data_IF_534396356087
#
_entry.id   IF_534396356087
#
_cell.length_a   1.000
_cell.length_b   1.000
_cell.length_c   1.000
_cell.angle_alpha   90.00
_cell.angle_beta   90.00
_cell.angle_gamma   90.00
#
_symmetry.space_group_name_H-M   'P 1'
#
loop_
_entity.id
_entity.type
_entity.pdbx_description
1 polymer ?
#
# COMPACT_ATOMS: atom_id res chain seq x y z
N UNK A 1 13.74 -8.06 -21.19
CA UNK A 1 12.68 -8.42 -20.64
C UNK A 1 12.68 -9.68 -19.49
N UNK A 2 13.17 -9.28 -18.59
CA UNK A 2 13.27 -9.70 -16.73
C UNK A 2 12.17 -10.69 -16.93
N UNK A 3 11.94 -11.72 -17.01
CA UNK A 3 10.78 -12.87 -16.85
C UNK A 3 11.18 -12.95 -15.62
N UNK A 4 9.84 -12.41 -14.50
CA UNK A 4 9.82 -12.90 -13.29
C UNK A 4 9.63 -14.08 -13.43
N UNK A 5 10.26 -14.67 -12.57
CA UNK A 5 9.48 -16.52 -12.24
C UNK A 5 8.53 -16.03 -11.73
N UNK A 6 7.39 -16.95 -12.69
CA UNK A 6 5.84 -16.26 -12.10
C UNK A 6 5.66 -17.56 -11.66
N UNK A 7 6.01 -18.32 -11.26
CA UNK A 7 5.55 -19.47 -10.40
C UNK A 7 5.28 -19.24 -9.04
N UNK A 8 4.72 -17.79 -8.34
CA UNK A 8 4.40 -17.88 -6.94
C UNK A 8 3.03 -18.83 -6.26
N UNK A 9 3.62 -19.48 -5.24
CA UNK A 9 2.27 -19.97 -4.46
C UNK A 9 1.35 -19.01 -3.91
N UNK A 10 1.21 -18.15 -3.61
CA UNK A 10 0.80 -18.24 -2.31
C UNK A 10 0.40 -16.02 -2.93
N UNK A 11 0.66 -15.49 -3.89
CA UNK A 11 0.42 -14.57 -4.46
C UNK A 11 0.33 -14.78 -5.73
N UNK A 12 -0.58 -13.73 -6.60
CA UNK A 12 -0.44 -13.32 -8.58
C UNK A 12 0.26 -12.43 -8.58
N UNK A 13 1.23 -12.19 -9.36
CA UNK A 13 1.52 -10.88 -10.00
C UNK A 13 0.62 -10.37 -11.53
N UNK A 14 0.44 -9.67 -11.68
CA UNK A 14 0.18 -9.51 -12.97
C UNK A 14 0.05 -8.37 -13.76
N UNK A 15 1.19 -7.75 -14.95
CA UNK A 15 1.14 -6.40 -15.33
C UNK A 15 0.50 -5.83 -16.26
N UNK A 16 -0.04 -4.99 -16.45
CA UNK A 16 -0.98 -4.89 -17.74
C UNK A 16 -1.20 -3.44 -17.78
N UNK A 17 -1.03 -2.37 -18.87
CA UNK A 17 -1.20 -0.81 -18.96
C UNK A 17 -0.83 0.31 -18.13
N UNK A 18 0.51 -0.26 -17.43
CA UNK A 18 1.19 0.55 -16.64
C UNK A 18 0.68 0.08 -14.96
N UNK A 19 -0.36 -0.97 -14.89
CA UNK A 19 -0.69 -1.50 -13.63
C UNK A 19 -0.27 -2.36 -13.44
N UNK A 20 0.79 -2.49 -12.30
CA UNK A 20 0.97 -3.26 -11.42
C UNK A 20 0.12 -3.96 -10.76
N UNK A 21 -0.08 -5.43 -10.41
CA UNK A 21 -1.38 -6.27 -9.44
C UNK A 21 -0.67 -6.83 -8.92
N UNK A 22 -0.76 -6.84 -7.72
CA UNK A 22 -0.16 -7.89 -6.52
C UNK A 22 -1.64 -8.64 -5.78
N UNK A 23 -1.67 -9.23 -6.01
CA UNK A 23 -2.97 -10.33 -5.64
C UNK A 23 -2.81 -11.40 -4.56
N UNK A 24 -2.82 -10.98 -3.28
CA UNK A 24 -2.74 -12.42 -2.39
C UNK A 24 -3.75 -13.74 -2.90
N UNK A 25 -3.44 -14.69 -2.85
CA UNK A 25 -4.07 -15.73 -3.16
C UNK A 25 -3.99 -17.44 -2.59
N UNK A 26 -4.46 -16.88 -1.20
CA UNK A 26 -4.80 -17.98 -0.23
C UNK A 26 -6.64 -17.72 -0.18
N UNK A 27 -6.77 -18.01 -0.91
CA UNK A 27 -8.76 -17.32 -0.48
C UNK A 27 -9.18 -18.15 0.34
N UNK A 28 -8.73 -19.64 0.72
CA UNK A 28 -9.37 -20.59 1.54
C UNK A 28 -9.04 -20.08 3.42
N UNK A 29 -8.04 -19.54 2.88
CA UNK A 29 -7.36 -19.11 4.54
C UNK A 29 -7.79 -17.31 4.52
N UNK A 30 -8.96 -16.65 3.96
CA UNK A 30 -9.35 -15.16 3.73
C UNK A 30 -7.56 -14.59 3.75
N UNK A 31 -6.89 -14.94 2.99
CA UNK A 31 -5.66 -14.74 2.46
C UNK A 31 -4.84 -14.35 3.69
N UNK A 32 -4.93 -15.32 4.93
CA UNK A 32 -4.28 -15.13 6.31
C UNK A 32 -2.72 -15.34 5.53
N UNK A 33 -1.55 -14.07 6.05
CA UNK A 33 -0.03 -14.06 5.94
C UNK A 33 0.65 -15.08 6.44
N UNK A 34 1.54 -15.74 5.76
CA UNK A 34 2.38 -16.37 6.29
C UNK A 34 4.06 -15.94 5.63
N UNK A 35 5.09 -16.63 5.85
CA UNK A 35 6.35 -15.72 5.59
C UNK A 35 6.75 -16.21 4.31
N UNK A 36 6.49 -17.35 3.81
CA UNK A 36 6.67 -17.52 2.15
C UNK A 36 5.25 -16.29 1.11
N UNK A 37 4.33 -16.00 1.66
CA UNK A 37 3.62 -14.95 0.99
C UNK A 37 4.24 -14.09 1.34
N UNK A 38 4.76 -13.07 2.38
CA UNK A 38 5.60 -11.85 2.37
C UNK A 38 6.92 -12.22 1.07
N UNK A 39 7.50 -12.72 1.71
CA UNK A 39 9.20 -13.00 0.39
C UNK A 39 8.50 -13.15 -0.73
N UNK A 40 7.55 -13.11 -1.51
CA UNK A 40 6.94 -13.53 -2.48
C UNK A 40 7.10 -12.14 -2.62
N UNK A 41 6.35 -11.36 -2.13
CA UNK A 41 5.75 -10.14 -2.43
C UNK A 41 6.84 -9.12 -2.42
N UNK A 42 7.57 -9.32 -1.46
CA UNK A 42 9.05 -8.35 -1.60
C UNK A 42 10.12 -9.00 -2.71
N UNK A 43 9.97 -9.94 -3.34
CA UNK A 43 10.90 -10.29 -4.43
C UNK A 43 10.03 -9.70 -5.58
N UNK A 44 8.74 -9.78 -5.64
CA UNK A 44 8.07 -9.36 -6.88
C UNK A 44 8.16 -7.48 -6.73
N UNK A 45 7.87 -6.70 -5.47
CA UNK A 45 7.85 -5.37 -5.18
C UNK A 45 9.74 -5.22 -5.55
N UNK A 46 10.67 -5.60 -5.43
CA UNK A 46 12.28 -5.31 -5.42
C UNK A 46 12.14 -5.60 -6.71
N UNK A 47 11.90 -6.30 -8.18
CA UNK A 47 12.11 -6.44 -8.99
C UNK A 47 11.79 -5.74 -9.93
N UNK A 48 9.99 -4.26 -9.01
CA UNK A 48 9.29 -3.84 -10.09
C UNK A 48 9.90 -2.45 -10.24
N UNK A 49 10.37 -2.26 -8.88
CA UNK A 49 10.93 -1.13 -7.80
C UNK A 49 11.25 0.54 -9.06
N UNK A 50 12.17 -0.25 -10.08
CA UNK A 50 12.92 0.25 -10.76
C UNK A 50 12.37 0.46 -12.41
N UNK A 51 11.20 -0.12 -12.49
CA UNK A 51 10.47 -0.37 -13.91
C UNK A 51 9.71 0.83 -14.35
N UNK A 52 10.14 1.24 -14.95
CA UNK A 52 9.72 2.63 -15.83
C UNK A 52 8.62 2.44 -16.37
N UNK A 53 7.96 1.25 -16.74
CA UNK A 53 6.65 1.36 -17.58
C UNK A 53 5.71 1.27 -16.23
N UNK A 54 6.00 1.06 -15.16
CA UNK A 54 5.01 0.60 -13.87
C UNK A 54 4.63 2.40 -13.58
N UNK A 55 3.03 2.66 -13.53
CA UNK A 55 2.81 3.66 -13.17
C UNK A 55 2.40 3.48 -11.64
N UNK A 56 1.25 2.47 -11.53
CA UNK A 56 0.79 2.56 -10.00
C UNK A 56 0.81 0.79 -9.50
N UNK A 57 1.49 0.42 -8.63
CA UNK A 57 0.89 -0.85 -8.04
C UNK A 57 -0.30 -1.08 -7.05
N UNK A 58 -1.03 -2.05 -7.63
CA UNK A 58 -2.01 -2.05 -6.34
C UNK A 58 -1.86 -3.57 -5.89
N UNK A 59 -2.15 -3.85 -4.92
CA UNK A 59 -2.65 -4.77 -3.97
C UNK A 59 -4.00 -5.07 -3.50
N UNK A 60 -4.43 -6.33 -3.76
CA UNK A 60 -5.63 -6.93 -3.71
C UNK A 60 -5.77 -8.33 -3.14
N UNK A 61 -6.84 -8.89 -2.43
CA UNK A 61 -7.19 -9.91 -2.15
C UNK A 61 -8.17 -10.92 -2.88
N UNK A 62 -7.74 -12.37 -3.41
CA UNK A 62 -8.66 -13.37 -3.99
C UNK A 62 -9.95 -13.57 -3.11
N UNK A 63 -11.03 -13.89 -3.81
CA UNK A 63 -12.40 -13.92 -3.42
C UNK A 63 -12.77 -13.26 -2.30
N UNK A 64 -13.25 -13.06 -0.84
CA UNK A 64 -13.71 -12.38 -0.39
C UNK A 64 -13.41 -11.46 0.66
N UNK A 65 -12.03 -11.70 0.83
CA UNK A 65 -11.18 -10.65 1.93
C UNK A 65 -10.51 -10.20 1.56
N UNK A 66 -9.89 -8.95 1.90
CA UNK A 66 -8.29 -8.42 1.58
C UNK A 66 -7.33 -9.80 2.29
N UNK A 67 -7.49 -9.14 3.88
CA UNK A 67 -6.28 -10.27 4.39
C UNK A 67 -7.00 -10.32 5.64
N UNK A 68 -6.93 -11.68 6.49
CA UNK A 68 -7.45 -11.83 7.76
C UNK A 68 -6.32 -11.35 8.45
N UNK A 69 -5.23 -11.61 8.57
CA UNK A 69 -4.52 -11.22 9.25
C UNK A 69 -2.87 -12.37 9.10
N UNK A 70 -2.13 -12.28 10.21
CA UNK A 70 -1.20 -13.47 10.36
C UNK A 70 -1.77 -14.87 10.05
N UNK A 71 -1.56 -15.96 9.86
CA UNK A 71 -1.89 -17.27 9.69
C UNK A 71 -1.65 -18.34 11.36
N UNK A 72 -2.29 -17.71 11.59
CA UNK A 72 -2.23 -18.54 13.81
C UNK A 72 -2.00 -19.84 13.50
N UNK A 73 -2.01 -20.44 12.53
CA UNK A 73 -1.82 -22.20 12.83
C UNK A 73 -0.13 -21.90 12.69
N UNK A 74 0.46 -21.06 11.86
CA UNK A 74 2.01 -20.99 12.04
C UNK A 74 2.69 -19.95 12.93
N UNK A 75 1.65 -19.26 14.05
CA UNK A 75 1.98 -19.08 14.84
C UNK A 75 1.63 -19.70 16.15
N UNK A 76 2.05 -21.06 16.23
CA UNK A 76 1.52 -21.86 17.74
C UNK A 76 2.31 -21.62 18.93
N UNK A 77 2.34 -22.58 19.68
CA UNK A 77 2.96 -22.21 21.12
C UNK A 77 4.49 -21.97 21.16
N UNK A 78 5.08 -22.52 20.02
CA UNK A 78 6.42 -22.32 20.00
C UNK A 78 6.70 -21.10 19.43
N UNK A 79 5.92 -20.03 18.97
CA UNK A 79 5.82 -18.92 18.11
C UNK A 79 6.53 -18.63 16.78
N UNK A 80 6.21 -17.78 16.01
CA UNK A 80 6.94 -17.19 15.01
C UNK A 80 8.20 -17.70 15.16
N UNK A 81 9.14 -18.67 14.16
CA UNK A 81 10.27 -18.99 14.32
C UNK A 81 10.59 -17.79 13.17
N UNK A 82 11.05 -16.87 13.53
CA UNK A 82 12.06 -15.71 12.84
C UNK A 82 13.35 -15.63 13.11
N UNK A 83 13.79 -15.94 12.38
CA UNK A 83 15.03 -15.75 12.62
C UNK A 83 15.55 -14.73 13.35
N UNK A 84 16.79 -15.60 14.33
CA UNK A 84 17.23 -14.79 15.81
C UNK A 84 17.36 -12.93 14.65
N UNK A 85 16.70 -12.15 15.51
CA UNK A 85 16.31 -10.68 15.09
C UNK A 85 17.50 -9.89 16.00
N UNK A 86 18.99 -10.11 15.51
CA UNK A 86 19.79 -8.59 16.11
C UNK A 86 19.42 -7.38 15.33
N UNK A 87 18.49 -7.35 14.02
CA UNK A 87 18.02 -6.21 13.24
C UNK A 87 16.89 -6.13 12.80
N UNK A 88 15.77 -5.57 14.23
CA UNK A 88 14.39 -5.93 13.22
C UNK A 88 13.80 -5.32 11.61
N UNK A 89 15.20 -5.13 10.91
CA UNK A 89 15.08 -4.67 9.41
C UNK A 89 15.16 -5.79 8.63
N UNK A 90 15.04 -7.02 9.37
CA UNK A 90 15.29 -8.54 8.30
C UNK A 90 13.32 -8.78 8.27
N UNK A 91 12.98 -8.82 9.31
CA UNK A 91 11.53 -9.21 9.59
C UNK A 91 10.87 -9.24 8.03
N UNK A 92 10.10 -10.22 7.31
CA UNK A 92 9.31 -9.45 6.15
C UNK A 92 8.71 -8.89 6.05
N UNK A 93 7.49 -8.84 7.20
CA UNK A 93 6.53 -7.48 7.32
C UNK A 93 7.06 -6.08 6.93
N UNK A 94 8.28 -6.27 8.05
CA UNK A 94 8.84 -4.60 7.91
C UNK A 94 9.27 -4.52 6.55
N UNK A 95 9.88 -5.38 5.77
CA UNK A 95 10.53 -5.30 4.72
C UNK A 95 9.23 -4.83 3.24
N UNK A 96 8.41 -5.69 3.63
CA UNK A 96 7.36 -5.30 2.63
C UNK A 96 6.92 -3.61 2.67
N UNK A 97 6.54 -3.47 4.09
CA UNK A 97 5.69 -1.82 4.38
C UNK A 97 7.11 -0.83 3.95
N UNK A 98 8.61 -1.20 4.40
CA UNK A 98 9.43 -0.32 3.72
C UNK A 98 9.59 -0.22 2.13
N UNK A 99 9.67 -1.55 1.46
CA UNK A 99 9.53 -1.07 0.32
C UNK A 99 8.21 -0.29 -1.07
N UNK A 100 6.71 -0.90 0.24
CA UNK A 100 5.99 0.09 -0.42
C UNK A 100 5.91 1.82 -0.24
N UNK A 101 6.39 2.17 1.01
CA UNK A 101 6.88 3.47 1.11
C UNK A 101 8.55 3.90 0.42
N UNK A 102 9.10 3.30 -0.26
CA UNK A 102 10.44 3.68 -0.97
C UNK A 102 9.51 3.73 -1.68
N UNK A 103 9.26 2.66 -2.69
CA UNK A 103 8.64 2.81 -4.39
C UNK A 103 8.05 4.29 -4.78
N UNK A 104 8.68 4.70 -5.52
CA UNK A 104 8.15 5.54 -6.10
C UNK A 104 7.34 5.72 -7.37
N UNK A 105 5.95 5.09 -6.93
CA UNK A 105 4.91 5.00 -7.50
C UNK A 105 3.43 5.16 -6.49
N UNK A 106 2.46 5.25 -6.90
CA UNK A 106 1.33 5.24 -6.32
C UNK A 106 0.79 3.80 -5.92
N UNK A 107 0.64 3.22 -4.65
CA UNK A 107 0.44 2.03 -4.21
C UNK A 107 -1.01 2.29 -3.77
N UNK A 108 -1.60 1.39 -4.38
CA UNK A 108 -3.30 1.37 -3.73
C UNK A 108 -3.40 -0.54 -2.91
N UNK A 109 -4.07 -0.01 -2.02
CA UNK A 109 -4.88 -1.34 -1.59
C UNK A 109 -6.33 -0.85 -1.96
N UNK A 110 -6.69 -2.33 -2.66
CA UNK A 110 -8.27 -2.67 -2.86
C UNK A 110 -8.92 -3.35 -1.91
N UNK A 111 -9.78 -2.75 -0.74
CA UNK A 111 -9.99 -3.88 0.31
C UNK A 111 -11.55 -3.94 0.12
N UNK A 112 -11.85 -5.81 0.45
CA UNK A 112 -13.06 -6.28 0.60
C UNK A 112 -12.76 -6.91 2.01
N UNK A 113 -14.01 -7.41 2.16
CA UNK A 113 -14.13 -8.44 3.36
C UNK A 113 -13.74 -7.66 4.34
N UNK A 114 -12.55 -8.81 5.20
CA UNK A 114 -11.74 -8.62 6.19
C UNK A 114 -10.70 -7.76 5.61
N UNK A 115 -10.28 -6.89 6.42
CA UNK A 115 -8.65 -6.73 6.12
C UNK A 115 -8.18 -6.30 7.58
N UNK A 116 -7.60 -6.84 8.32
CA UNK A 116 -7.44 -7.02 9.48
C UNK A 116 -5.78 -7.51 10.12
N UNK A 117 -5.37 -6.96 11.09
CA UNK A 117 -3.87 -7.33 11.87
C UNK A 117 -3.18 -7.33 10.54
N UNK A 118 -1.96 -7.93 10.33
CA UNK A 118 -0.92 -8.12 9.23
C UNK A 118 -1.48 -7.52 8.28
N UNK A 119 -2.56 -7.90 7.73
CA UNK A 119 -3.48 -7.12 6.55
C UNK A 119 -3.73 -5.85 6.78
N UNK A 120 -3.98 -5.02 7.80
CA UNK A 120 -4.57 -4.27 8.26
C UNK A 120 -2.82 -2.93 8.14
N UNK A 121 -1.97 -3.75 8.77
CA UNK A 121 -0.44 -3.09 8.10
C UNK A 121 -0.06 -3.06 7.15
N UNK A 122 -0.38 -4.09 6.06
CA UNK A 122 -0.04 -3.87 4.56
C UNK A 122 -0.47 -2.68 3.77
N UNK A 123 -2.31 -2.26 4.28
CA UNK A 123 -3.36 -1.78 4.27
C UNK A 123 -2.95 -0.18 4.43
N UNK A 124 -2.73 -0.20 5.38
CA UNK A 124 -2.03 1.38 6.06
C UNK A 124 -0.96 1.73 5.32
N UNK A 125 0.45 1.03 4.86
CA UNK A 125 1.48 1.87 4.44
C UNK A 125 1.25 1.83 3.23
N UNK A 126 -0.09 1.67 2.66
CA UNK A 126 -0.22 2.10 0.96
C UNK A 126 -0.60 3.70 1.15
N UNK A 127 -0.43 3.73 -0.33
CA UNK A 127 -0.89 5.62 -0.40
C UNK A 127 -2.44 5.72 -0.28
N UNK A 128 -2.75 4.54 -0.83
CA UNK A 128 -4.22 4.50 -1.24
C UNK A 128 -5.37 3.61 -0.50
N UNK A 129 -6.81 3.76 0.17
CA UNK A 129 -6.91 2.55 0.48
C UNK A 129 -8.50 2.94 -0.26
N UNK A 130 -9.07 1.86 -1.31
CA UNK A 130 -10.25 2.13 -1.54
C UNK A 130 -11.28 0.92 -1.44
N UNK A 131 -11.92 1.08 -0.67
CA UNK A 131 -12.72 0.17 0.08
C UNK A 131 -14.07 -0.44 -0.53
N UNK A 132 -14.59 -1.66 -0.59
CA UNK A 132 -16.38 -2.11 -0.46
C UNK A 132 -16.77 -1.68 0.48
N UNK A 133 -18.44 -1.76 0.19
CA UNK A 133 -19.14 -1.73 1.40
C UNK A 133 -19.01 -2.53 2.63
N UNK A 134 -18.88 -3.82 2.16
CA UNK A 134 -19.06 -4.69 3.03
C UNK A 134 -17.42 -5.10 4.17
N UNK A 135 -17.14 -4.05 3.87
CA UNK A 135 -15.33 -4.12 4.55
C UNK A 135 -15.52 -4.08 6.05
N UNK A 136 -14.84 -4.70 7.05
CA UNK A 136 -14.47 -5.05 8.08
C UNK A 136 -13.25 -4.56 8.63
N UNK A 137 -12.15 -3.66 9.09
CA UNK A 137 -10.69 -3.27 9.38
C UNK A 137 -10.56 -2.90 10.19
N UNK A 138 -8.96 -3.14 10.88
CA UNK A 138 -8.66 -2.76 11.93
C UNK A 138 -7.51 -4.11 13.04
N UNK A 139 -7.08 -3.38 13.55
CA UNK A 139 -6.54 -4.58 14.43
C UNK A 139 -6.97 -5.49 15.76
N UNK A 140 -7.01 -6.69 15.50
CA UNK A 140 -7.49 -7.31 16.90
C UNK A 140 -7.08 -8.34 17.22
N UNK A 141 -5.56 -7.74 17.29
CA UNK A 141 -4.46 -8.72 17.91
C UNK A 141 -4.18 -8.33 19.53
N UNK A 142 -4.66 -7.15 19.85
CA UNK A 142 -4.76 -7.39 21.58
C UNK A 142 -6.07 -8.04 22.21
N UNK A 143 -6.79 -8.66 21.48
CA UNK A 143 -7.75 -9.04 21.81
C UNK A 143 -7.67 -10.76 22.09
N UNK A 144 -6.01 -10.87 20.85
CA UNK A 144 -5.68 -12.47 21.50
C UNK A 144 -3.71 -12.02 21.88
N UNK A 145 -3.77 -11.26 22.87
CA UNK A 145 -2.57 -10.84 23.61
C UNK A 145 -1.24 -10.82 22.25
N UNK A 146 -1.51 -10.23 21.37
CA UNK A 146 -0.52 -9.43 20.82
C UNK A 146 -0.39 -8.23 20.46
N UNK A 147 0.84 -7.78 20.43
CA UNK A 147 0.81 -6.68 20.22
C UNK A 147 1.28 -6.03 18.97
N UNK A 148 1.03 -4.59 18.35
CA UNK A 148 1.02 -4.32 16.81
C UNK A 148 2.52 -4.47 16.51
N UNK A 149 2.86 -4.69 15.44
CA UNK A 149 4.35 -5.12 14.33
C UNK A 149 4.73 -4.40 13.56
N UNK A 150 3.71 -4.35 12.48
CA UNK A 150 4.41 -3.46 11.39
C UNK A 150 4.18 -2.23 10.99
N UNK A 151 4.60 -1.51 11.92
CA UNK A 151 4.08 -0.40 11.87
C UNK A 151 2.36 0.30 12.07
N UNK A 152 2.10 -0.56 12.24
CA UNK A 152 0.30 0.31 12.77
C UNK A 152 0.29 1.30 13.65
N UNK A 153 1.17 0.90 15.78
CA UNK A 153 1.38 2.14 16.01
C UNK A 153 2.14 3.35 15.21
N UNK A 154 2.42 3.66 13.99
CA UNK A 154 3.23 4.61 13.45
C UNK A 154 2.27 5.40 11.99
N UNK A 155 1.64 4.35 12.11
CA UNK A 155 0.61 4.97 10.35
C UNK A 155 -0.73 5.54 10.69
N UNK A 156 -1.12 4.71 11.86
CA UNK A 156 -2.69 5.07 12.22
C UNK A 156 -2.96 6.16 13.10
N UNK A 157 -2.15 6.44 13.69
CA UNK A 157 -2.37 8.05 14.18
C UNK A 157 -1.95 8.80 13.60
N UNK A 158 -1.35 8.82 12.62
CA UNK A 158 -1.35 9.89 11.66
C UNK A 158 -2.09 10.16 10.86
N UNK A 159 -2.64 8.48 10.17
CA UNK A 159 -3.69 8.52 9.41
C UNK A 159 -5.38 9.54 10.36
N UNK A 160 -5.42 8.82 11.24
CA UNK A 160 -6.91 8.89 12.00
C UNK A 160 -6.80 10.09 13.17
N UNK A 161 -5.51 10.42 13.54
CA UNK A 161 -5.27 11.02 14.87
C UNK A 161 -4.94 9.67 16.09
N UNK A 162 -4.41 10.81 17.16
CA UNK A 162 -3.73 9.70 18.33
C UNK A 162 -5.00 9.07 18.69
N UNK A 163 -6.24 9.84 18.92
CA UNK A 163 -7.31 9.27 20.06
C UNK A 163 -7.78 7.92 19.63
N UNK A 164 -8.45 8.22 18.34
CA UNK A 164 -8.55 6.92 17.61
C UNK A 164 -8.10 6.17 17.29
N UNK A 165 -6.77 6.26 16.98
CA UNK A 165 -5.81 5.29 16.69
C UNK A 165 -6.02 4.27 18.59
N UNK A 166 -5.70 5.12 19.37
CA UNK A 166 -5.55 4.43 20.84
C UNK A 166 -6.57 3.48 21.00
N UNK A 167 -8.31 3.88 20.66
CA UNK A 167 -9.40 3.09 20.51
C UNK A 167 -9.49 2.19 19.40
N UNK A 168 -9.10 2.18 18.76
CA UNK A 168 -9.08 0.74 17.56
C UNK A 168 -8.07 -0.16 18.00
N UNK A 169 -6.91 0.24 18.42
CA UNK A 169 -5.61 -0.82 18.99
C UNK A 169 -5.82 -1.04 20.20
N UNK A 170 -6.29 -0.34 21.03
CA UNK A 170 -5.91 -0.97 22.89
C UNK A 170 -7.63 -1.82 22.82
N UNK A 171 -8.17 -1.42 22.17
CA UNK A 171 -9.95 -2.21 22.64
C UNK A 171 -10.16 -3.58 21.20
N UNK A 172 -9.32 -3.58 19.96
CA UNK A 172 -9.19 -4.68 19.13
C UNK A 172 -10.45 -4.22 18.43
N UNK A 173 -11.34 -3.12 18.65
CA UNK A 173 -12.55 -3.16 17.79
C UNK A 173 -12.42 -2.72 16.15
N UNK A 174 -13.30 -3.52 15.51
CA UNK A 174 -12.99 -3.51 14.16
C UNK A 174 -14.49 -2.35 13.42
N UNK A 175 -13.45 -1.66 12.67
CA UNK A 175 -14.61 -0.65 12.01
C UNK A 175 -15.33 -1.09 10.92
N UNK A 176 -16.99 -0.48 10.46
CA UNK A 176 -17.28 -1.29 8.80
C UNK A 176 -16.46 -0.21 8.06
N UNK A 177 -17.09 0.25 6.69
CA UNK A 177 -16.12 0.65 5.58
C UNK A 177 -16.70 2.19 6.23
N UNK A 178 -18.29 2.78 6.08
CA UNK A 178 -18.53 4.12 6.81
C UNK A 178 -17.89 4.66 7.54
N UNK A 179 -17.74 3.92 8.72
CA UNK A 179 -17.04 4.53 9.94
C UNK A 179 -15.26 4.54 9.24
N UNK A 180 -14.99 4.12 8.69
CA UNK A 180 -13.72 4.02 8.16
C UNK A 180 -13.48 5.33 7.25
N UNK A 181 -14.61 5.16 6.35
CA UNK A 181 -14.64 6.77 5.54
C UNK A 181 -14.73 7.80 6.31
N UNK A 182 -15.35 8.08 7.20
CA UNK A 182 -15.78 8.53 8.06
C UNK A 182 -14.65 9.35 8.94
N UNK A 183 -13.70 8.20 9.53
CA UNK A 183 -12.79 8.92 10.25
C UNK A 183 -12.00 9.20 9.06
N UNK A 184 -11.52 9.08 7.75
CA UNK A 184 -10.06 9.18 6.94
C UNK A 184 -9.42 7.92 6.67
N UNK A 185 -9.67 6.99 7.76
CA UNK A 185 -8.59 5.53 7.28
C UNK A 185 -8.99 4.92 5.62
N UNK A 186 -10.09 5.02 5.21
CA UNK A 186 -10.09 4.79 3.65
C UNK A 186 -10.71 6.20 2.74
N UNK A 187 -10.08 5.88 1.66
CA UNK A 187 -10.21 6.82 0.73
C UNK A 187 -11.34 7.28 0.19
N UNK A 188 -11.83 5.79 -0.50
CA UNK A 188 -13.32 5.32 -1.04
C UNK A 188 -13.53 4.31 -0.69
N UNK A 189 -15.48 4.89 -0.29
CA UNK A 189 -16.00 3.66 -0.48
C UNK A 189 -17.07 3.14 -1.92
N UNK A 190 -17.12 2.31 -2.36
CA UNK A 190 -18.06 1.70 -3.28
C UNK A 190 -18.83 0.53 -3.04
N UNK A 191 -19.77 0.29 -3.70
CA UNK A 191 -21.12 -0.77 -3.51
C UNK A 191 -20.16 -1.99 -3.81
N UNK A 192 -20.24 -3.54 -2.99
CA UNK A 192 -19.35 -4.41 -3.35
C UNK A 192 -19.81 -4.80 -5.17
N UNK A 193 -21.07 -4.59 -5.29
CA UNK A 193 -21.48 -5.11 -7.19
C UNK A 193 -20.89 -4.53 -7.98
N UNK A 194 -20.43 -2.86 -7.45
CA UNK A 194 -19.65 -2.04 -8.60
C UNK A 194 -18.19 -1.47 -7.88
N UNK A 195 -17.57 -2.64 -7.23
CA UNK A 195 -15.64 -2.50 -6.61
C UNK A 195 -15.36 -2.47 -7.36
N UNK A 196 -15.26 -3.66 -8.19
CA UNK A 196 -13.82 -3.69 -9.19
C UNK A 196 -13.58 -3.11 -10.37
N UNK A 197 -15.62 -2.26 -11.23
CA UNK A 197 -15.53 -1.42 -11.83
C UNK A 197 -14.87 0.01 -11.34
N UNK A 198 -15.35 0.60 -10.40
CA UNK A 198 -15.31 2.07 -9.45
C UNK A 198 -13.85 2.03 -9.19
N UNK A 199 -12.93 0.96 -8.64
CA UNK A 199 -11.93 0.84 -8.46
C UNK A 199 -10.94 0.87 -9.57
N UNK A 200 -11.50 0.23 -11.13
CA UNK A 200 -10.51 0.35 -11.76
C UNK A 200 -10.60 1.85 -12.05
N UNK A 201 -11.96 2.54 -12.96
CA UNK A 201 -11.81 4.00 -12.72
C UNK A 201 -10.96 4.95 -12.36
N UNK A 202 -10.48 4.42 -11.04
CA UNK A 202 -10.26 5.18 -10.11
C UNK A 202 -8.47 5.28 -10.16
N UNK A 203 -7.91 4.42 -10.35
CA UNK A 203 -6.71 3.83 -10.77
C UNK A 203 -6.47 4.16 -12.05
N UNK A 204 -7.29 4.02 -13.02
CA UNK A 204 -6.82 4.34 -14.26
C UNK A 204 -6.83 6.10 -14.28
N UNK A 205 -7.34 7.12 -13.84
CA UNK A 205 -6.85 8.16 -13.29
C UNK A 205 -5.83 8.57 -12.92
N UNK A 206 -5.55 8.08 -11.93
CA UNK A 206 -4.09 7.50 -11.51
C UNK A 206 -2.77 7.68 -12.19
N UNK A 207 -3.01 6.52 -13.23
CA UNK A 207 -2.47 6.10 -14.31
C UNK A 207 -1.87 7.19 -14.93
N UNK A 208 -2.96 8.30 -15.58
CA UNK A 208 -2.36 9.24 -16.46
C UNK A 208 -2.24 10.66 -15.83
N UNK A 209 -2.28 10.35 -14.93
CA UNK A 209 -1.07 11.35 -13.88
C UNK A 209 0.79 11.37 -14.19
N UNK A 210 1.55 12.72 -14.23
CA UNK A 210 2.98 12.17 -14.28
C UNK A 210 3.86 11.78 -13.21
N UNK A 211 3.54 10.12 -13.94
CA UNK A 211 4.54 9.19 -12.70
C UNK A 211 5.34 9.69 -11.90
N UNK A 212 6.91 10.26 -12.61
CA UNK A 212 7.38 10.76 -12.12
C UNK A 212 7.36 11.92 -10.73
N UNK A 213 6.59 12.65 -11.15
CA UNK A 213 6.25 13.94 -10.35
C UNK A 213 5.58 13.69 -9.13
N UNK A 214 4.65 12.28 -9.58
CA UNK A 214 3.45 11.60 -7.89
C UNK A 214 4.97 11.20 -6.84
N UNK A 215 6.06 10.24 -7.90
CA UNK A 215 6.72 9.44 -7.03
C UNK A 215 7.58 10.08 -6.25
N UNK A 216 7.91 11.61 -6.49
CA UNK A 216 8.43 12.62 -6.27
C UNK A 216 7.79 13.23 -4.54
N UNK A 217 6.33 13.63 -5.19
CA UNK A 217 5.84 14.07 -4.10
C UNK A 217 5.37 13.06 -2.92
N UNK A 218 5.19 11.76 -3.39
CA UNK A 218 5.31 10.87 -2.47
C UNK A 218 6.51 10.77 -1.39
N UNK A 219 7.54 10.94 -2.28
CA UNK A 219 9.37 10.57 -1.42
C UNK A 219 8.95 11.99 -0.57
N UNK A 220 8.69 13.31 -0.72
CA UNK A 220 8.72 14.44 -0.04
C UNK A 220 8.07 14.17 0.97
N UNK A 221 6.41 13.69 1.00
CA UNK A 221 5.54 13.37 1.73
C UNK A 221 6.38 12.10 2.87
N UNK A 222 6.96 11.47 2.62
CA UNK A 222 7.28 10.28 3.44
C UNK A 222 8.63 11.13 4.13
N UNK A 223 9.12 11.75 3.56
CA UNK A 223 10.54 12.61 4.26
C UNK A 223 10.04 13.17 5.41
N UNK A 224 9.16 14.24 4.78
CA UNK A 224 8.27 15.10 5.84
C UNK A 224 7.67 14.29 7.40
N UNK A 225 7.66 13.43 7.20
CA UNK A 225 7.28 12.56 8.35
C UNK A 225 7.93 12.74 9.77
N UNK A 226 9.70 12.22 9.36
CA UNK A 226 10.98 11.62 9.86
C UNK A 226 11.36 13.40 10.43
N UNK A 227 11.48 14.16 9.23
CA UNK A 227 12.32 15.52 9.47
C UNK A 227 11.60 17.03 9.66
N UNK A 228 12.54 17.70 10.28
CA UNK A 228 12.03 19.24 10.50
C UNK A 228 11.64 19.78 9.07
N UNK A 229 10.86 21.17 9.15
CA UNK A 229 10.33 22.04 7.95
C UNK A 229 11.98 22.15 7.32
N UNK A 230 12.76 22.62 7.29
CA UNK A 230 14.07 23.28 6.88
C UNK A 230 14.75 22.24 5.89
N UNK A 231 15.12 20.80 6.05
CA UNK A 231 15.35 19.83 5.66
C UNK A 231 14.46 19.47 4.30
N UNK A 232 13.16 19.00 5.14
CA UNK A 232 11.92 19.36 3.85
C UNK A 232 12.15 20.30 2.54
N UNK A 233 12.25 21.38 3.20
CA UNK A 233 12.32 22.42 2.50
C UNK A 233 13.56 21.72 1.06
N UNK A 234 14.63 21.63 1.87
CA UNK A 234 15.89 21.50 1.25
C UNK A 234 15.48 20.03 -0.34
N UNK A 235 14.64 19.28 0.31
CA UNK A 235 14.24 18.12 -0.16
C UNK A 235 13.85 18.33 -1.31
N UNK A 236 12.24 19.23 -0.77
CA UNK A 236 11.51 19.36 -2.16
C UNK A 236 12.36 20.32 -3.08
N UNK A 237 13.00 20.98 -2.66
CA UNK A 237 13.97 21.77 -3.70
C UNK A 237 14.59 20.69 -4.67
N UNK A 238 15.31 20.15 -4.19
CA UNK A 238 16.40 18.85 -4.87
C UNK A 238 15.10 18.24 -5.50
N UNK A 239 14.25 17.88 -5.23
CA UNK A 239 13.41 17.05 -5.83
C UNK A 239 12.47 17.84 -7.25
N UNK A 240 12.33 19.05 -6.94
CA UNK A 240 11.64 19.84 -8.22
C UNK A 240 12.83 20.09 -9.18
N UNK A 241 13.89 20.13 -8.73
CA UNK A 241 14.60 20.32 -9.86
C UNK A 241 15.05 19.14 -10.65
N UNK A 242 14.65 18.09 -10.07
CA UNK A 242 15.15 16.73 -10.92
C UNK A 242 13.75 17.04 -12.27
N UNK A 243 12.29 17.07 -11.53
CA UNK A 243 11.09 17.30 -11.65
C UNK A 243 10.85 18.04 -13.53
N UNK A 244 11.58 19.20 -12.82
CA UNK A 244 11.55 20.55 -14.27
C UNK A 244 12.72 19.95 -15.25
N UNK A 245 13.25 18.84 -15.40
CA UNK A 245 14.05 18.48 -16.30
C UNK A 245 13.24 17.31 -16.77
N UNK A 246 12.16 16.45 -16.89
CA UNK A 246 11.55 15.27 -16.89
C UNK A 246 10.35 15.83 -18.19
N UNK A 247 10.48 14.97 -18.87
CA UNK A 247 9.29 14.99 -20.14
C UNK A 247 8.54 15.48 -19.50
N UNK A 248 7.42 15.14 -19.06
CA UNK A 248 6.51 15.15 -18.28
C UNK A 248 6.48 16.41 -17.70
N UNK A 249 6.99 16.98 -17.42
CA UNK A 249 7.22 18.91 -16.99
C UNK A 249 7.06 19.67 -18.06
N UNK A 250 8.00 19.38 -19.39
CA UNK A 250 7.41 20.02 -20.28
C UNK A 250 6.09 19.69 -20.98
N UNK A 251 5.98 18.77 -20.99
CA UNK A 251 4.53 18.50 -21.36
C UNK A 251 3.06 19.22 -20.91
N UNK A 252 3.16 18.79 -19.62
CA UNK A 252 2.52 20.03 -18.57
C UNK A 252 2.35 21.60 -19.01
N UNK A 253 3.38 21.83 -18.81
CA UNK A 253 3.97 23.66 -19.65
C UNK A 253 3.43 23.74 -20.68
N UNK A 254 3.56 23.11 -21.51
CA UNK A 254 3.20 23.12 -23.48
C UNK A 254 1.71 22.80 -23.26
N UNK A 255 1.27 21.66 -22.64
CA UNK A 255 -0.37 21.53 -22.32
C UNK A 255 -1.24 22.62 -21.89
N UNK A 256 -0.88 23.72 -20.81
CA UNK A 256 -1.15 24.57 -20.38
C UNK A 256 -0.75 25.83 -21.45
N UNK A 257 0.01 26.06 -22.02
CA UNK A 257 -0.55 27.25 -23.08
C UNK A 257 -1.06 26.95 -23.98
N UNK A 258 -1.09 25.57 -24.50
CA UNK A 258 -1.96 25.26 -25.18
C UNK A 258 -3.58 25.28 -25.14
N UNK A 259 -4.61 25.45 -23.84
CA UNK A 259 -5.32 24.98 -23.45
C UNK A 259 -5.89 23.39 -23.97
N UNK A 260 -5.19 22.44 -23.73
CA UNK A 260 -5.21 21.21 -23.85
C UNK A 260 -4.95 20.27 -22.74
N UNK A 261 -5.60 19.01 -22.85
CA UNK A 261 -4.89 18.36 -21.74
C UNK A 261 -4.03 17.38 -21.95
N UNK A 262 -2.91 17.60 -21.08
CA UNK A 262 -1.44 16.70 -21.45
C UNK A 262 -1.28 15.39 -21.22
N UNK A 263 -0.50 14.70 -22.15
CA UNK A 263 -0.34 13.50 -22.49
C UNK A 263 1.26 13.30 -21.95
N UNK A 264 1.28 12.45 -20.76
CA UNK A 264 2.68 12.18 -20.22
C UNK A 264 2.68 10.88 -20.02
N UNK A 265 3.77 10.71 -20.31
CA UNK A 265 4.57 9.61 -20.35
C UNK A 265 5.30 9.20 -19.68
N UNK A 266 5.54 9.10 -18.09
CA UNK A 266 5.61 8.42 -16.92
C UNK A 266 7.58 8.91 -16.99
N UNK A 267 8.49 9.66 -17.75
CA UNK A 267 9.97 10.25 -17.57
C UNK A 267 10.15 11.15 -17.98
#
# INVERSE_FOLDING_TARGET
>A
MLILNTDFNDIKYKFEKGIGTITLNRPDKLNAIQYPLLMEIVNVMESIMKKRALRVLVIEGEGHSFCSGDDMINLGPEGPRFPPLEDGSRIPHHRVVRLIREIQKPVIALLNGYCLGAGFDLALACDFRLAADNLKIGDYRSTRAQCVLSGTSWFLPRIVGLARATDIILTGRLLDAEEALEIGLVNKVFPLSKFKEKSKEYIQKITELPTMCIGYDKAMLNYSQYNELFPSLQKEFRLYCKNIRTYDFGEGMKSFSQKRDPKFKGR
#
